data_IF_192495182386
#
_entry.id   IF_192495182386
#
_cell.length_a   1.000
_cell.length_b   1.000
_cell.length_c   1.000
_cell.angle_alpha   90.00
_cell.angle_beta   90.00
_cell.angle_gamma   90.00
#
_symmetry.space_group_name_H-M   'P 1'
#
loop_
_entity.id
_entity.type
_entity.pdbx_description
1 polymer ?
#
# COMPACT_ATOMS: atom_id res chain seq x y z
N UNK A 1 28.27 -32.68 1.00
CA UNK A 1 26.85 -32.58 0.27
C UNK A 1 25.15 -34.09 0.60
N UNK A 2 26.04 -35.04 0.01
CA UNK A 2 25.67 -36.32 0.35
C UNK A 2 25.01 -36.79 1.66
N UNK A 3 26.23 -36.50 3.02
CA UNK A 3 25.96 -36.31 4.49
C UNK A 3 25.26 -35.76 4.92
N UNK A 4 24.83 -34.35 4.68
CA UNK A 4 23.85 -33.72 5.00
C UNK A 4 22.45 -34.03 4.19
N UNK A 5 22.38 -34.59 3.12
CA UNK A 5 20.99 -34.74 2.49
C UNK A 5 20.59 -36.17 3.51
N UNK A 6 21.61 -36.88 3.82
CA UNK A 6 21.33 -38.29 4.09
C UNK A 6 20.88 -37.86 5.98
N UNK A 7 21.31 -36.55 6.79
CA UNK A 7 21.08 -36.34 7.92
C UNK A 7 19.60 -35.76 7.77
N UNK A 8 19.24 -34.72 6.80
CA UNK A 8 17.85 -34.28 6.62
C UNK A 8 17.01 -35.10 6.37
N UNK A 9 17.17 -36.24 5.66
CA UNK A 9 16.35 -36.92 5.22
C UNK A 9 15.80 -38.21 6.49
N UNK A 10 16.95 -38.18 7.50
CA UNK A 10 16.61 -38.99 8.78
C UNK A 10 15.73 -38.02 9.56
N UNK A 11 15.39 -36.96 9.75
CA UNK A 11 14.75 -35.88 10.40
C UNK A 11 13.28 -36.25 10.12
N UNK A 12 12.60 -36.04 9.29
CA UNK A 12 11.21 -36.66 8.90
C UNK A 12 11.20 -36.91 6.99
N UNK A 13 10.14 -37.34 6.76
CA UNK A 13 10.07 -37.21 5.05
C UNK A 13 9.67 -36.11 4.23
N UNK A 14 11.48 -34.92 4.12
CA UNK A 14 11.11 -33.67 4.29
C UNK A 14 11.39 -33.98 2.37
N UNK A 15 10.55 -33.05 1.71
CA UNK A 15 10.79 -32.68 0.42
C UNK A 15 11.74 -31.53 0.34
N UNK A 16 12.72 -32.06 -0.29
CA UNK A 16 14.04 -30.78 -0.95
C UNK A 16 13.36 -30.40 -2.19
N UNK A 17 13.28 -29.52 -2.43
CA UNK A 17 13.23 -28.43 -3.18
C UNK A 17 14.54 -27.31 -4.03
N UNK A 18 15.11 -28.14 -5.31
CA UNK A 18 16.25 -27.12 -5.25
C UNK A 18 15.83 -25.99 -6.54
N UNK A 19 15.50 -24.54 -5.98
CA UNK A 19 15.48 -23.91 -7.01
C UNK A 19 16.42 -22.93 -7.43
N UNK A 20 16.82 -23.59 -9.43
CA UNK A 20 17.82 -22.64 -9.68
C UNK A 20 17.57 -21.09 -10.08
N UNK A 21 18.75 -20.39 -9.39
CA UNK A 21 18.86 -18.90 -9.38
C UNK A 21 19.97 -18.77 -10.24
N UNK A 22 20.48 -19.16 -11.41
CA UNK A 22 21.21 -18.71 -12.20
C UNK A 22 21.34 -17.32 -12.75
N UNK A 23 22.22 -16.74 -12.36
CA UNK A 23 22.29 -15.49 -12.71
C UNK A 23 22.68 -15.15 -14.55
N UNK A 24 21.53 -14.73 -15.44
CA UNK A 24 21.40 -14.97 -17.10
C UNK A 24 22.99 -14.50 -17.63
N UNK A 25 23.19 -13.33 -17.01
CA UNK A 25 24.52 -12.87 -17.59
C UNK A 25 26.27 -13.02 -16.60
N UNK A 26 26.16 -13.92 -15.88
CA UNK A 26 27.02 -14.14 -15.23
C UNK A 26 27.32 -15.47 -15.45
N UNK A 27 26.36 -16.37 -15.83
CA UNK A 27 26.41 -18.06 -15.69
C UNK A 27 26.81 -18.55 -14.47
N UNK A 28 26.74 -17.79 -12.97
CA UNK A 28 27.16 -18.11 -12.19
C UNK A 28 26.23 -19.21 -11.43
N UNK A 29 25.99 -20.34 -11.15
CA UNK A 29 24.99 -21.13 -10.91
C UNK A 29 24.80 -20.80 -9.40
N UNK A 30 23.93 -20.45 -9.36
CA UNK A 30 22.71 -20.54 -8.04
C UNK A 30 21.98 -21.42 -7.73
N UNK A 31 21.75 -21.90 -6.49
CA UNK A 31 20.33 -22.99 -6.22
C UNK A 31 20.02 -22.27 -4.53
N UNK A 32 18.48 -22.27 -4.55
CA UNK A 32 18.36 -21.88 -3.27
C UNK A 32 17.43 -23.39 -2.96
N UNK A 33 17.88 -23.82 -1.80
CA UNK A 33 17.51 -25.27 -1.10
C UNK A 33 16.14 -25.09 -0.28
N UNK A 34 14.48 -25.22 -0.86
CA UNK A 34 13.69 -25.18 0.26
C UNK A 34 13.52 -26.48 0.90
N UNK A 35 12.71 -26.31 1.74
CA UNK A 35 12.80 -27.57 2.91
C UNK A 35 11.04 -27.10 3.62
N UNK A 36 10.40 -27.52 2.59
CA UNK A 36 8.65 -27.38 3.54
C UNK A 36 9.19 -27.76 5.42
N UNK A 37 8.27 -27.29 5.97
CA UNK A 37 8.33 -27.27 7.05
C UNK A 37 9.81 -27.00 8.30
N UNK A 38 11.01 -26.93 7.89
CA UNK A 38 11.95 -25.96 8.47
C UNK A 38 12.05 -24.81 8.44
N UNK A 39 11.53 -24.42 9.89
CA UNK A 39 12.26 -23.04 9.67
C UNK A 39 13.37 -22.34 10.15
N UNK A 40 13.60 -21.61 8.58
CA UNK A 40 14.35 -20.94 8.41
C UNK A 40 14.63 -19.75 9.80
N UNK A 41 16.07 -19.57 10.43
CA UNK A 41 16.19 -18.87 11.51
C UNK A 41 16.25 -17.23 10.66
N UNK A 42 14.98 -16.80 10.28
CA UNK A 42 14.43 -15.71 9.91
C UNK A 42 14.28 -14.65 10.67
N UNK A 43 15.42 -13.09 10.73
CA UNK A 43 15.06 -12.14 11.18
C UNK A 43 13.88 -11.68 11.69
N UNK A 44 13.33 -12.19 10.97
CA UNK A 44 11.96 -11.86 11.35
C UNK A 44 10.76 -12.58 10.84
N UNK A 45 9.82 -12.91 11.63
CA UNK A 45 8.83 -14.10 11.81
C UNK A 45 7.84 -13.96 11.39
N UNK A 46 7.46 -12.94 10.50
CA UNK A 46 6.04 -12.66 9.52
C UNK A 46 6.74 -13.14 7.66
N UNK A 47 8.14 -13.37 7.75
CA UNK A 47 8.49 -13.35 6.17
C UNK A 47 8.17 -14.64 5.80
N UNK A 48 7.11 -15.23 5.65
CA UNK A 48 7.41 -16.95 5.17
C UNK A 48 7.57 -17.04 3.72
N UNK A 49 7.84 -17.73 3.39
CA UNK A 49 8.30 -18.11 1.74
C UNK A 49 7.28 -17.99 1.09
N UNK A 50 5.79 -17.98 1.48
CA UNK A 50 4.70 -18.05 0.82
C UNK A 50 4.50 -16.46 0.77
N UNK A 51 4.34 -16.01 1.70
CA UNK A 51 4.20 -13.76 1.52
C UNK A 51 5.19 -13.59 0.05
N UNK A 52 6.53 -14.27 0.22
CA UNK A 52 7.38 -13.55 -0.59
C UNK A 52 6.99 -14.03 -2.34
N UNK A 53 6.74 -15.63 -2.21
CA UNK A 53 6.15 -15.71 -3.67
C UNK A 53 4.97 -14.91 -3.69
N UNK A 54 3.58 -15.32 -2.90
CA UNK A 54 2.52 -14.48 -3.27
C UNK A 54 2.88 -12.98 -3.84
N UNK A 55 4.18 -11.98 -3.32
CA UNK A 55 4.78 -10.58 -3.98
C UNK A 55 4.86 -10.76 -4.87
N UNK A 56 5.71 -11.77 -5.06
CA UNK A 56 6.58 -12.00 -6.17
C UNK A 56 5.57 -11.89 -7.67
N UNK A 57 4.62 -13.10 -7.24
CA UNK A 57 3.42 -13.32 -8.44
C UNK A 57 2.78 -12.47 -8.87
N UNK A 58 2.21 -11.49 -7.77
CA UNK A 58 0.98 -10.45 -7.84
C UNK A 58 2.11 -8.65 -8.40
N UNK A 59 3.40 -8.77 -7.98
CA UNK A 59 4.08 -7.33 -8.91
C UNK A 59 4.67 -8.14 -10.34
N UNK A 60 4.71 -9.40 -10.82
CA UNK A 60 5.63 -9.50 -11.58
C UNK A 60 4.64 -10.12 -12.60
N UNK A 61 4.06 -10.95 -12.59
CA UNK A 61 3.15 -12.32 -13.05
C UNK A 61 1.92 -12.03 -14.23
N UNK A 62 1.73 -12.14 -15.10
CA UNK A 62 0.12 -11.73 -15.59
C UNK A 62 -1.19 -12.94 -14.72
N UNK A 63 -1.91 -12.42 -15.33
CA UNK A 63 -3.49 -12.49 -14.11
C UNK A 63 -3.61 -14.06 -14.14
N UNK A 64 -3.68 -15.02 -14.63
CA UNK A 64 -3.82 -16.55 -14.85
C UNK A 64 -2.68 -16.31 -14.35
N UNK A 65 -1.28 -16.06 -14.55
CA UNK A 65 -0.09 -17.04 -13.73
C UNK A 65 -0.34 -16.70 -11.79
N UNK A 66 -1.04 -15.51 -11.38
CA UNK A 66 -1.33 -15.22 -10.36
C UNK A 66 -1.98 -16.17 -9.93
N UNK A 67 -3.73 -16.06 -10.72
CA UNK A 67 -4.81 -17.01 -10.05
C UNK A 67 -3.82 -18.13 -10.28
N UNK A 68 -3.40 -19.00 -10.84
CA UNK A 68 -2.76 -20.44 -10.74
C UNK A 68 -1.83 -20.39 -9.34
N UNK A 69 -0.97 -19.33 -9.39
CA UNK A 69 -0.22 -19.66 -8.24
C UNK A 69 -0.57 -19.03 -6.82
N UNK A 70 -1.92 -18.38 -6.97
CA UNK A 70 -2.27 -18.20 -5.59
C UNK A 70 -3.45 -19.81 -5.40
N UNK A 71 -3.85 -20.10 -5.93
CA UNK A 71 -4.50 -21.51 -5.75
C UNK A 71 -3.17 -22.69 -4.74
N UNK A 72 -2.06 -22.54 -5.97
CA UNK A 72 -1.30 -23.49 -5.24
C UNK A 72 -0.41 -23.00 -3.61
N UNK A 73 -0.44 -21.53 -3.35
CA UNK A 73 -0.15 -21.20 -2.42
C UNK A 73 -1.21 -21.14 -1.65
N UNK A 74 -2.70 -21.43 -1.22
CA UNK A 74 -3.67 -22.01 -0.68
C UNK A 74 -3.31 -23.42 -0.68
N UNK A 75 -2.89 -24.38 -1.28
CA UNK A 75 -3.00 -25.19 -1.31
C UNK A 75 -1.43 -25.96 -0.35
N UNK A 76 -0.68 -25.20 -0.35
CA UNK A 76 0.74 -24.97 0.38
C UNK A 76 0.65 -24.76 2.13
N UNK A 77 -0.48 -23.66 2.09
CA UNK A 77 -0.78 -22.52 3.42
C UNK A 77 -1.96 -22.02 3.47
N UNK A 78 -3.04 -23.46 3.75
CA UNK A 78 -4.45 -23.18 4.09
C UNK A 78 -4.71 -22.31 5.25
N UNK A 79 -5.56 -21.47 4.62
CA UNK A 79 -5.80 -19.90 5.23
C UNK A 79 -4.89 -18.99 5.77
N UNK A 80 -3.86 -18.89 4.98
CA UNK A 80 -2.43 -18.04 5.30
C UNK A 80 -2.89 -16.24 5.45
N UNK A 81 -2.87 -15.89 6.02
CA UNK A 81 -3.07 -14.22 6.06
C UNK A 81 -3.11 -13.31 5.35
N UNK A 82 -1.78 -13.87 4.24
CA UNK A 82 -1.35 -13.23 2.91
C UNK A 82 -2.59 -13.20 2.00
N UNK A 83 -3.15 -14.69 1.77
CA UNK A 83 -3.87 -14.84 0.38
C UNK A 83 -5.11 -13.90 0.57
N UNK A 84 -5.69 -13.56 1.25
CA UNK A 84 -6.56 -12.54 0.87
C UNK A 84 -6.48 -11.28 0.14
N UNK A 85 -4.94 -10.47 0.75
CA UNK A 85 -4.38 -9.45 0.52
C UNK A 85 -4.00 -9.50 -1.17
N UNK A 86 -3.44 -10.73 -1.18
CA UNK A 86 -3.15 -11.54 -2.96
C UNK A 86 -4.40 -11.25 -3.73
N UNK A 87 -5.33 -11.96 -3.25
CA UNK A 87 -6.53 -11.78 -3.89
C UNK A 87 -7.30 -10.54 -3.91
N UNK A 88 -7.20 -10.11 -3.34
CA UNK A 88 -7.53 -8.49 -3.29
C UNK A 88 -6.90 -7.63 -4.29
N UNK A 89 -5.24 -7.70 -4.22
CA UNK A 89 -4.33 -7.00 -5.44
C UNK A 89 -4.84 -7.73 -6.37
N UNK A 90 -5.22 -8.92 -7.19
CA UNK A 90 -5.40 -9.45 -8.24
C UNK A 90 -6.47 -8.81 -8.63
N UNK A 91 -7.64 -8.77 -7.71
CA UNK A 91 -8.81 -8.49 -8.42
C UNK A 91 -8.66 -6.60 -8.89
N UNK A 92 -7.97 -5.83 -8.31
CA UNK A 92 -7.28 -4.38 -8.39
C UNK A 92 -7.29 -4.42 -9.75
N UNK A 93 -6.29 -5.42 -10.08
CA UNK A 93 -5.53 -5.69 -11.29
C UNK A 93 -6.26 -5.55 -12.61
N UNK A 94 -7.72 -6.20 -12.35
CA UNK A 94 -8.37 -6.65 -13.21
C UNK A 94 -9.84 -5.49 -12.78
N UNK A 95 -9.57 -4.71 -12.36
CA UNK A 95 -10.65 -3.58 -12.29
C UNK A 95 -11.71 -4.31 -10.99
N UNK A 96 -11.92 -5.07 -10.74
CA UNK A 96 -13.44 -5.35 -10.11
C UNK A 96 -13.06 -5.38 -8.51
N UNK A 97 -13.10 -4.04 -8.08
CA UNK A 97 -13.37 -3.33 -7.08
C UNK A 97 -14.23 -3.79 -5.93
N UNK A 98 -15.25 -4.48 -6.55
CA UNK A 98 -16.26 -5.61 -5.65
C UNK A 98 -15.34 -6.65 -4.85
N UNK A 99 -14.17 -7.39 -5.60
CA UNK A 99 -14.22 -8.57 -5.24
C UNK A 99 -12.72 -7.82 -4.31
N UNK A 100 -11.98 -6.69 -4.72
CA UNK A 100 -10.72 -6.46 -4.12
C UNK A 100 -11.38 -5.87 -2.83
N UNK A 101 -12.41 -5.02 -2.64
CA UNK A 101 -12.94 -4.62 -1.28
C UNK A 101 -13.21 -6.14 -0.82
N UNK A 102 -13.65 -7.09 -0.93
CA UNK A 102 -14.40 -8.26 -0.17
C UNK A 102 -13.17 -8.93 0.43
N UNK A 103 -12.05 -9.12 -0.69
CA UNK A 103 -10.75 -9.78 -0.23
C UNK A 103 -9.97 -8.92 0.70
N UNK A 104 -9.82 -7.51 0.72
CA UNK A 104 -9.28 -6.61 1.46
C UNK A 104 -9.57 -6.55 2.73
N UNK A 105 -11.38 -6.63 3.06
CA UNK A 105 -12.25 -6.42 4.35
C UNK A 105 -11.42 -7.63 4.82
N UNK A 106 -11.55 -9.08 4.37
CA UNK A 106 -11.14 -10.26 4.85
C UNK A 106 -10.23 -10.30 5.57
N UNK A 107 -8.76 -9.54 4.79
CA UNK A 107 -7.69 -9.43 4.73
C UNK A 107 -7.28 -8.96 6.25
N UNK A 108 -7.73 -7.84 6.53
CA UNK A 108 -7.30 -6.64 7.33
C UNK A 108 -7.26 -7.12 8.85
N UNK A 109 -8.38 -8.33 9.39
CA UNK A 109 -8.43 -9.28 10.80
C UNK A 109 -7.07 -9.65 10.81
N UNK A 110 -6.46 -10.68 9.76
CA UNK A 110 -6.00 -11.90 9.48
C UNK A 110 -4.57 -10.98 10.00
N UNK A 111 -4.38 -10.04 9.85
CA UNK A 111 -2.97 -9.72 9.73
C UNK A 111 -1.94 -9.84 10.76
N UNK A 112 -1.04 -10.22 10.90
CA UNK A 112 0.14 -10.46 12.30
C UNK A 112 0.61 -9.36 12.94
N UNK A 113 0.41 -8.32 12.30
CA UNK A 113 1.19 -6.66 12.82
C UNK A 113 0.21 -5.94 12.28
N UNK A 114 0.81 -4.55 13.12
CA UNK A 114 0.08 -3.44 12.95
C UNK A 114 0.78 -2.41 11.03
N UNK A 115 1.54 -2.79 10.49
CA UNK A 115 2.33 -2.20 9.57
C UNK A 115 1.48 -3.06 8.37
N UNK A 116 1.08 -4.31 8.61
CA UNK A 116 0.47 -4.97 7.28
C UNK A 116 -0.73 -5.13 7.30
N UNK A 117 -1.72 -4.88 8.90
CA UNK A 117 -2.98 -3.97 9.37
C UNK A 117 -3.39 -2.94 8.41
N UNK A 118 -2.42 -1.78 8.92
CA UNK A 118 -2.50 -0.46 7.61
C UNK A 118 -2.48 -0.81 6.68
N UNK A 119 -1.81 -1.71 5.82
CA UNK A 119 -1.70 -2.02 4.33
C UNK A 119 -2.92 -2.52 3.86
N UNK A 120 -3.28 -3.92 4.46
CA UNK A 120 -4.32 -4.15 4.28
C UNK A 120 -5.59 -3.27 4.43
N UNK A 121 -5.70 -2.15 5.20
CA UNK A 121 -6.57 -1.07 5.54
C UNK A 121 -6.65 -0.22 4.12
N UNK A 122 -5.60 0.74 3.82
CA UNK A 122 -5.11 1.31 3.14
C UNK A 122 -5.98 0.59 1.59
N UNK A 123 -5.31 -0.24 1.16
CA UNK A 123 -5.96 -1.17 0.10
C UNK A 123 -7.27 -1.38 -0.09
N UNK A 124 -8.20 -1.36 0.79
CA UNK A 124 -9.57 -1.57 0.96
C UNK A 124 -10.19 0.12 0.93
N UNK A 125 -9.98 0.79 1.39
CA UNK A 125 -9.94 2.36 1.52
C UNK A 125 -9.73 2.83 -0.06
N UNK A 126 -8.55 2.45 -0.57
CA UNK A 126 -8.09 2.92 -2.14
C UNK A 126 -8.86 2.16 -3.01
N UNK A 127 -9.40 0.75 -3.21
CA UNK A 127 -10.24 0.32 -4.02
C UNK A 127 -12.04 0.94 -3.81
N UNK A 128 -11.84 1.38 -2.37
CA UNK A 128 -13.22 2.40 -2.33
C UNK A 128 -13.17 3.99 -3.61
N UNK A 129 -12.08 4.38 -3.32
CA UNK A 129 -11.85 5.60 -3.89
C UNK A 129 -11.48 5.37 -5.42
N UNK A 130 -11.01 4.48 -6.21
CA UNK A 130 -11.07 4.09 -6.98
C UNK A 130 -12.92 4.25 -8.21
N UNK A 131 -13.07 3.97 -7.20
CA UNK A 131 -15.34 4.32 -7.51
C UNK A 131 -15.82 5.54 -7.29
N UNK A 132 -15.14 6.22 -6.44
CA UNK A 132 -15.43 7.57 -6.24
C UNK A 132 -16.05 7.46 -5.02
N UNK A 133 -16.10 6.42 -4.45
CA UNK A 133 -16.86 6.30 -2.88
C UNK A 133 -16.44 6.62 -1.64
N UNK A 134 -16.10 8.06 -2.01
CA UNK A 134 -14.93 8.43 -0.60
C UNK A 134 -15.68 8.77 0.81
N UNK A 135 -17.22 8.22 0.88
CA UNK A 135 -17.33 8.13 2.46
C UNK A 135 -17.60 6.97 3.25
N UNK A 136 -17.21 6.04 1.94
CA UNK A 136 -17.28 4.71 2.08
C UNK A 136 -15.85 4.53 2.46
N UNK A 137 -14.66 5.26 1.89
CA UNK A 137 -13.52 4.63 1.50
C UNK A 137 -12.80 5.24 3.36
N UNK A 138 -13.48 6.20 4.07
CA UNK A 138 -12.68 7.15 5.44
C UNK A 138 -12.26 6.45 6.49
N UNK A 139 -13.17 4.95 6.96
CA UNK A 139 -13.10 4.72 8.00
C UNK A 139 -11.57 3.22 7.85
N UNK A 140 -11.58 3.03 6.36
CA UNK A 140 -10.40 2.51 6.34
C UNK A 140 -8.98 2.71 6.14
N UNK A 141 -8.68 4.31 5.09
CA UNK A 141 -8.19 4.66 5.16
C UNK A 141 -7.53 5.98 6.59
N UNK A 142 -8.76 6.29 7.50
CA UNK A 142 -8.21 6.62 9.00
C UNK A 142 -7.22 5.54 9.74
N UNK A 143 -7.90 4.03 9.70
CA UNK A 143 -7.59 3.15 10.24
C UNK A 143 -5.83 3.17 9.86
N UNK A 144 -5.77 3.30 8.75
CA UNK A 144 -4.48 3.00 7.85
C UNK A 144 -3.38 4.13 8.10
N UNK A 145 -4.09 5.07 8.46
CA UNK A 145 -2.95 6.22 8.62
C UNK A 145 -2.91 6.43 10.36
N UNK A 146 -3.96 5.71 11.19
CA UNK A 146 -3.53 5.71 12.40
C UNK A 146 -2.65 4.41 12.98
N UNK A 147 -2.80 3.74 12.33
CA UNK A 147 -1.63 2.42 12.38
C UNK A 147 0.16 3.27 12.34
N UNK A 148 -0.17 3.16 10.88
CA UNK A 148 1.62 3.51 10.69
C UNK A 148 0.77 5.58 10.15
N UNK A 149 1.81 6.23 11.38
CA UNK A 149 1.37 8.00 11.15
C UNK A 149 2.18 8.47 10.10
N UNK A 150 3.70 7.90 9.92
CA UNK A 150 4.69 8.30 9.14
C UNK A 150 4.68 7.78 7.47
N UNK A 151 3.31 6.87 7.25
CA UNK A 151 3.20 6.34 5.80
C UNK A 151 2.70 7.74 5.14
N UNK A 152 3.05 8.77 4.86
CA UNK A 152 2.62 9.90 4.18
C UNK A 152 1.81 9.06 3.12
N UNK A 153 1.54 8.62 2.19
CA UNK A 153 0.63 8.21 1.40
C UNK A 153 -0.67 7.98 1.70
N UNK A 154 -1.12 7.23 3.38
CA UNK A 154 -2.02 6.93 3.87
C UNK A 154 -2.53 8.26 4.65
N UNK A 155 -1.60 9.25 4.91
CA UNK A 155 -2.32 10.58 5.29
C UNK A 155 -3.01 11.37 4.43
N UNK A 156 -2.11 11.22 3.28
CA UNK A 156 -2.59 12.00 1.94
C UNK A 156 -3.74 11.44 1.37
N UNK A 157 -3.80 10.42 1.05
CA UNK A 157 -5.32 9.83 0.62
C UNK A 157 -6.48 9.96 1.55
N UNK A 158 -6.01 9.76 2.80
CA UNK A 158 -7.16 10.29 3.79
C UNK A 158 -7.81 11.47 3.60
N UNK A 159 -7.03 12.77 3.88
CA UNK A 159 -6.62 14.34 3.47
C UNK A 159 -7.44 14.33 2.09
N UNK A 160 -7.37 13.69 1.02
CA UNK A 160 -8.06 13.63 -0.46
C UNK A 160 -9.76 13.03 -0.28
N UNK A 161 -9.50 11.76 0.69
CA UNK A 161 -11.21 11.94 0.62
C UNK A 161 -12.29 12.03 1.69
N UNK A 162 -11.16 13.21 3.01
CA UNK A 162 -12.25 14.06 3.44
C UNK A 162 -12.37 15.36 2.41
N UNK A 163 -11.11 16.06 2.03
CA UNK A 163 -11.76 16.91 0.72
C UNK A 163 -12.82 16.74 0.21
N UNK A 164 -13.23 15.18 -0.92
CA UNK A 164 -14.00 14.91 -1.55
C UNK A 164 -15.17 14.57 -0.91
N UNK A 165 -15.29 14.46 0.64
CA UNK A 165 -16.78 14.19 1.67
C UNK A 165 -16.97 15.77 1.63
N UNK A 166 -16.16 17.03 1.60
CA UNK A 166 -16.74 18.40 2.10
C UNK A 166 -16.33 18.74 3.37
N UNK A 167 -15.48 17.94 4.30
CA UNK A 167 -14.60 17.59 5.66
C UNK A 167 -13.54 18.32 5.25
N UNK A 168 -13.60 19.49 4.86
CA UNK A 168 -12.16 20.36 4.62
C UNK A 168 -11.62 20.77 5.85
N UNK A 169 -12.11 20.44 7.39
CA UNK A 169 -11.13 21.06 8.64
C UNK A 169 -10.32 19.73 8.92
N UNK A 170 -11.19 18.44 8.33
CA UNK A 170 -10.52 17.16 8.69
C UNK A 170 -9.38 16.42 7.54
N UNK A 171 -9.66 17.37 6.41
CA UNK A 171 -8.31 17.48 5.25
C UNK A 171 -7.43 18.35 5.47
N UNK A 172 -7.45 19.41 5.88
CA UNK A 172 -7.05 20.41 6.59
C UNK A 172 -5.69 19.29 7.49
N UNK A 173 -6.22 19.15 8.54
CA UNK A 173 -5.56 17.95 10.13
C UNK A 173 -4.91 16.64 9.13
N UNK A 174 -5.34 16.32 8.15
CA UNK A 174 -4.60 15.20 7.72
C UNK A 174 -3.19 15.66 7.15
N UNK A 175 -3.86 16.49 5.84
CA UNK A 175 -2.55 17.37 4.83
C UNK A 175 -1.11 17.85 5.94
N UNK A 176 -1.53 18.65 7.13
CA UNK A 176 -0.72 19.12 8.05
C UNK A 176 -0.27 17.75 8.80
N UNK A 177 -0.30 16.42 9.29
CA UNK A 177 0.21 15.86 9.44
C UNK A 177 1.21 15.21 8.48
N UNK A 178 0.67 14.89 7.56
CA UNK A 178 1.69 14.38 6.18
C UNK A 178 3.27 15.68 6.25
N UNK A 179 2.85 16.81 6.23
CA UNK A 179 3.95 18.01 6.32
C UNK A 179 4.43 17.87 7.07
N UNK A 180 4.23 17.09 8.68
CA UNK A 180 5.25 17.43 9.78
C UNK A 180 6.22 16.10 9.13
N UNK A 181 5.87 15.03 8.19
CA UNK A 181 6.85 13.44 7.99
C UNK A 181 7.02 14.28 6.54
N UNK A 182 6.99 15.07 5.49
CA UNK A 182 7.29 15.80 4.30
C UNK A 182 7.15 17.09 4.40
N UNK A 183 7.90 18.16 4.72
CA UNK A 183 7.71 18.91 4.54
C UNK A 183 7.98 19.89 3.54
N UNK A 184 8.79 19.11 2.33
CA UNK A 184 8.93 19.63 1.24
C UNK A 184 7.74 18.88 -0.12
N UNK A 185 6.45 18.62 -0.02
CA UNK A 185 5.85 18.12 -0.31
C UNK A 185 4.68 19.30 -0.97
N UNK A 186 5.13 20.09 -2.68
CA UNK A 186 4.35 20.89 -2.85
C UNK A 186 3.00 20.13 -2.60
N UNK A 187 2.72 19.04 -3.43
CA UNK A 187 0.86 18.86 -3.63
C UNK A 187 -0.04 18.91 -2.28
N UNK A 188 0.71 18.64 -1.43
CA UNK A 188 0.23 18.60 0.20
C UNK A 188 -0.02 19.80 0.65
N UNK A 189 1.09 20.64 0.33
CA UNK A 189 0.76 22.42 0.70
C UNK A 189 -0.28 22.84 -0.28
N UNK A 190 -0.53 22.77 -1.53
CA UNK A 190 -1.38 22.95 -2.65
C UNK A 190 -2.81 22.47 -1.66
N UNK A 191 -3.12 21.05 -1.42
CA UNK A 191 -4.30 20.98 -1.15
C UNK A 191 -4.81 21.15 0.14
N UNK A 192 -3.77 21.65 1.22
CA UNK A 192 -4.04 22.11 2.81
C UNK A 192 -4.18 23.54 2.08
N UNK A 193 -3.79 24.59 1.19
CA UNK A 193 -4.54 25.60 0.66
C UNK A 193 -5.97 25.41 -0.11
N UNK A 194 -6.01 24.52 -0.49
CA UNK A 194 -7.36 24.74 -1.16
C UNK A 194 -8.66 24.09 0.07
N UNK A 195 -7.90 23.56 1.23
CA UNK A 195 -8.92 23.52 2.11
C UNK A 195 -9.11 24.26 2.90
N UNK A 196 -8.09 25.36 3.48
CA UNK A 196 -8.08 26.72 3.73
C UNK A 196 -8.97 27.54 2.99
N UNK A 197 -9.11 28.03 1.75
CA UNK A 197 -9.75 28.31 0.59
C UNK A 197 -11.27 28.36 1.14
N UNK A 198 -11.37 26.55 1.07
CA UNK A 198 -12.93 26.25 1.03
C UNK A 198 -13.62 26.72 2.64
N UNK A 199 -12.70 26.58 3.55
CA UNK A 199 -12.89 26.62 4.87
C UNK A 199 -13.07 28.77 4.95
N UNK A 200 -12.87 29.42 3.73
CA UNK A 200 -12.85 30.64 4.07
C UNK A 200 -12.02 31.75 4.37
N UNK A 201 -10.87 31.00 4.66
CA UNK A 201 -9.86 31.52 5.13
C UNK A 201 -8.66 31.76 4.14
N UNK A 202 -9.06 33.03 3.53
CA UNK A 202 -8.23 33.45 2.01
C UNK A 202 -6.98 33.62 2.43
N UNK A 203 -6.34 34.40 3.41
CA UNK A 203 -5.13 34.68 4.03
C UNK A 203 -3.80 33.68 4.02
N UNK A 204 -4.29 32.43 5.14
CA UNK A 204 -3.89 31.31 4.91
C UNK A 204 -3.71 30.77 3.73
N UNK A 205 -4.74 30.21 2.88
CA UNK A 205 -4.91 29.85 1.03
C UNK A 205 -3.98 30.76 0.56
N UNK A 206 -4.00 31.83 0.56
CA UNK A 206 -2.31 32.14 -0.37
C UNK A 206 -1.30 31.92 -0.01
N UNK A 207 -1.18 31.83 1.18
CA UNK A 207 0.35 31.54 1.77
C UNK A 207 0.81 29.63 1.32
N UNK A 208 -0.48 29.16 2.07
CA UNK A 208 0.15 27.57 1.38
C UNK A 208 0.30 27.35 0.03
N UNK A 209 -0.80 27.97 -1.18
CA UNK A 209 -1.01 28.03 -2.47
C UNK A 209 0.27 28.78 -2.88
N UNK A 210 1.38 29.79 -1.83
CA UNK A 210 1.92 30.88 -2.88
C UNK A 210 3.48 29.74 -2.44
N UNK A 211 3.98 29.01 -1.39
CA UNK A 211 4.69 27.91 -0.71
C UNK A 211 4.65 26.94 -1.87
N UNK A 212 3.21 25.98 -1.93
CA UNK A 212 3.29 25.13 -3.04
C UNK A 212 4.15 25.26 -4.48
N UNK A 213 3.67 26.76 -5.21
CA UNK A 213 4.42 27.20 -6.18
C UNK A 213 5.52 27.42 -6.25
N UNK A 214 6.28 27.43 -5.15
CA UNK A 214 7.58 27.71 -5.03
C UNK A 214 8.54 26.61 -4.56
N UNK A 215 7.80 25.67 -4.56
CA UNK A 215 8.67 24.00 -4.68
C UNK A 215 8.26 23.68 -5.79
N UNK A 216 7.08 23.74 -6.61
CA UNK A 216 6.75 23.10 -7.79
C UNK A 216 6.07 24.28 -8.74
N UNK A 217 6.39 25.00 -9.21
CA UNK A 217 5.67 25.89 -10.35
C UNK A 217 5.23 25.55 -11.19
N UNK A 218 4.84 23.83 -11.47
CA UNK A 218 4.20 22.97 -12.45
C UNK A 218 2.85 22.90 -12.39
N UNK A 219 1.97 23.22 -10.81
CA UNK A 219 1.04 23.19 -10.37
C UNK A 219 0.23 24.23 -10.83
N UNK A 220 -0.43 23.99 -11.52
CA UNK A 220 -1.09 24.79 -12.77
C UNK A 220 -2.71 24.92 -11.77
N UNK A 221 -3.15 23.60 -11.50
CA UNK A 221 -4.20 24.52 -10.01
C UNK A 221 -4.16 24.93 -9.16
N UNK A 222 -3.17 25.29 -8.65
CA UNK A 222 -2.57 25.65 -7.19
C UNK A 222 -2.27 27.27 -8.04
N UNK A 223 -2.05 27.56 -8.93
CA UNK A 223 -1.80 29.18 -9.73
C UNK A 223 -3.00 29.49 -10.07
N UNK A 224 -4.06 28.88 -10.54
CA UNK A 224 -5.48 29.25 -11.19
C UNK A 224 -6.30 30.06 -9.51
N UNK A 225 -5.90 28.94 -8.57
CA UNK A 225 -6.94 28.95 -7.23
C UNK A 225 -6.20 30.31 -6.40
N UNK A 226 -4.65 30.27 -6.71
CA UNK A 226 -4.34 31.66 -6.46
C UNK A 226 -4.66 32.63 -6.97
N UNK A 227 -4.90 32.78 -7.96
CA UNK A 227 -5.13 33.95 -8.66
C UNK A 227 -6.67 34.56 -8.88
N UNK A 228 -7.53 33.15 -8.52
CA UNK A 228 -8.95 33.42 -8.35
C UNK A 228 -9.14 34.29 -6.82
N UNK A 229 -8.42 34.02 -5.36
CA UNK A 229 -7.85 34.46 -4.69
C UNK A 229 -7.44 35.96 -4.55
N UNK A 230 -6.72 36.32 -5.45
CA UNK A 230 -5.86 37.78 -5.38
C UNK A 230 -7.40 38.56 -6.51
N UNK A 231 -7.79 38.07 -7.05
CA UNK A 231 -8.74 38.82 -8.19
C UNK A 231 -10.21 39.08 -7.14
N UNK A 232 -10.19 38.51 -6.00
CA UNK A 232 -11.40 38.64 -5.26
C UNK A 232 -11.17 39.62 -4.16
N UNK A 233 -9.77 40.18 -4.26
CA UNK A 233 -9.07 41.06 -3.18
C UNK A 233 -9.16 42.27 -3.55
N UNK A 234 -9.57 42.88 -4.56
CA UNK A 234 -9.79 43.83 -5.66
C UNK A 234 -10.84 44.51 -5.94
#
# INVERSE_FOLDING_TARGET
>A
REELLTALRGLAPLELYAVETTHPRLGIPTHYSIVPGLQFRERDRNQSLGLFVGRKLVEEADAETVLHGLKVLESCYPGAHFLPFFEGMLALRAEDFNTARSAFAAAVPLQPDADSQALASFYLGYADTLECRWQEALPALAAAARLCPDMKEYGNLLGVAHFKTGDYAKAAEAFKAVLRVDKGSAMDLANLGLCEKFMGNAGQAREYLSAALELDASLDFARNHLAELEGQAS
#
